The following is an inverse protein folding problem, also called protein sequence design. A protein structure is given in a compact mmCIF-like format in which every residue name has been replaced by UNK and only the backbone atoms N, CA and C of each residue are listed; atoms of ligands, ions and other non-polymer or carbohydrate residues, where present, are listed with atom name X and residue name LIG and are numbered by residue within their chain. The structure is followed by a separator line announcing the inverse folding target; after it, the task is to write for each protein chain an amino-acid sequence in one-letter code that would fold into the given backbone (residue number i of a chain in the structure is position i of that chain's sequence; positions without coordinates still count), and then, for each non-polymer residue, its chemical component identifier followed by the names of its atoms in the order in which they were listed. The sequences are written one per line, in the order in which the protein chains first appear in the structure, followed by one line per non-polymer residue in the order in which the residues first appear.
data_IF_111042056297
#
_entry.id   IF_111042056297
#
_cell.length_a   1.000
_cell.length_b   1.000
_cell.length_c   1.000
_cell.angle_alpha   90.00
_cell.angle_beta   90.00
_cell.angle_gamma   90.00
#
_symmetry.space_group_name_H-M   'P 1'
#
loop_
_entity.id
_entity.type
_entity.pdbx_description
1 polymer ?
#
# COMPACT_ATOMS: atom_id res chain seq x y z
N UNK A 1 18.45 11.86 -15.86
CA UNK A 1 17.69 11.31 -17.17
C UNK A 1 18.00 10.49 -17.73
N UNK A 2 19.50 9.87 -17.84
CA UNK A 2 20.33 8.82 -18.30
C UNK A 2 20.52 7.50 -18.07
N UNK A 3 20.09 6.87 -16.52
CA UNK A 3 20.84 6.16 -15.76
C UNK A 3 19.56 5.16 -15.41
N UNK A 4 18.17 4.91 -15.47
CA UNK A 4 17.47 4.27 -15.49
C UNK A 4 17.04 3.45 -16.78
N UNK A 5 16.90 4.14 -18.21
CA UNK A 5 17.12 3.79 -19.36
C UNK A 5 18.52 2.69 -19.69
N UNK A 6 19.06 2.73 -18.78
CA UNK A 6 20.41 1.84 -19.21
C UNK A 6 20.83 0.96 -18.56
N UNK A 7 19.90 0.78 -17.28
CA UNK A 7 19.20 -0.79 -16.42
C UNK A 7 18.71 -2.02 -16.87
N UNK A 8 17.67 -1.09 -17.84
CA UNK A 8 16.52 -2.46 -18.26
C UNK A 8 17.01 -2.88 -19.66
N UNK A 9 18.25 -2.29 -20.35
CA UNK A 9 18.58 -2.63 -21.70
C UNK A 9 19.87 -4.21 -21.51
N UNK A 10 20.50 -4.03 -20.00
CA UNK A 10 21.49 -4.96 -20.23
C UNK A 10 21.39 -6.33 -20.26
N UNK A 11 21.27 -7.33 -21.25
CA UNK A 11 21.39 -8.66 -21.04
C UNK A 11 21.04 -9.37 -19.60
N UNK A 12 19.57 -10.02 -20.02
CA UNK A 12 19.32 -11.24 -18.98
C UNK A 12 19.80 -12.63 -19.55
N UNK A 13 21.39 -12.93 -19.03
CA UNK A 13 21.74 -14.43 -19.60
C UNK A 13 20.74 -15.24 -18.91
N UNK A 14 20.30 -16.86 -19.68
CA UNK A 14 19.53 -17.62 -18.83
C UNK A 14 20.33 -18.42 -17.79
N UNK A 15 19.80 -17.83 -16.48
CA UNK A 15 20.46 -19.31 -15.51
C UNK A 15 20.40 -20.87 -15.89
N UNK A 16 21.41 -21.40 -16.29
CA UNK A 16 21.30 -23.07 -17.03
C UNK A 16 21.73 -23.53 -15.16
N UNK A 17 20.42 -24.32 -15.11
CA UNK A 17 20.53 -24.98 -13.83
C UNK A 17 20.90 -26.29 -14.20
N UNK A 18 22.82 -26.75 -13.56
CA UNK A 18 23.08 -28.02 -14.10
C UNK A 18 22.77 -28.91 -12.85
N UNK A 19 22.04 -30.06 -13.21
CA UNK A 19 21.21 -31.24 -12.45
C UNK A 19 22.34 -32.00 -12.79
N UNK A 20 23.74 -32.22 -12.02
CA UNK A 20 24.09 -33.14 -11.41
C UNK A 20 24.86 -33.39 -10.63
N UNK A 21 24.00 -33.49 -8.96
CA UNK A 21 24.63 -33.93 -8.40
C UNK A 21 23.27 -34.80 -7.30
N UNK A 22 23.03 -36.14 -7.34
CA UNK A 22 21.79 -36.40 -6.00
C UNK A 22 22.66 -37.22 -5.03
N UNK A 23 21.52 -36.46 -4.03
CA UNK A 23 21.41 -36.63 -2.74
C UNK A 23 19.79 -37.80 -2.73
N UNK A 24 19.75 -39.11 -2.15
CA UNK A 24 18.76 -39.35 -1.95
C UNK A 24 18.23 -39.54 -0.77
N UNK A 25 17.24 -38.23 -0.84
CA UNK A 25 16.12 -38.28 0.60
C UNK A 25 14.84 -39.11 0.49
N UNK A 26 14.81 -40.40 1.16
CA UNK A 26 14.04 -41.66 1.25
C UNK A 26 12.94 -41.22 1.55
N UNK A 27 11.70 -40.65 1.38
CA UNK A 27 10.29 -40.68 0.89
C UNK A 27 9.49 -41.80 2.29
N UNK A 28 8.69 -41.16 3.14
CA UNK A 28 8.12 -41.59 3.73
C UNK A 28 6.61 -42.53 2.99
N UNK A 29 6.40 -43.86 3.79
CA UNK A 29 5.43 -44.28 3.14
C UNK A 29 3.73 -43.99 2.55
N UNK A 30 3.48 -43.78 1.47
CA UNK A 30 2.09 -43.55 1.32
C UNK A 30 1.04 -44.78 1.60
N UNK A 31 0.51 -44.72 2.32
CA UNK A 31 -0.59 -45.65 2.81
C UNK A 31 -1.86 -45.38 1.98
N UNK A 32 -2.14 -45.37 0.90
CA UNK A 32 -3.96 -45.30 0.28
C UNK A 32 -3.76 -46.34 -0.66
N UNK A 33 -5.12 -46.74 -0.67
CA UNK A 33 -5.36 -48.09 -1.56
C UNK A 33 -6.03 -47.38 -3.22
N UNK A 34 -5.46 -48.37 -4.38
CA UNK A 34 -5.79 -47.99 -5.24
C UNK A 34 -7.30 -48.85 -5.59
N UNK A 35 -8.27 -48.23 -6.17
CA UNK A 35 -9.18 -48.63 -6.98
C UNK A 35 -9.99 -47.45 -7.17
N UNK A 36 -10.80 -47.29 -8.13
CA UNK A 36 -11.96 -46.38 -8.73
C UNK A 36 -11.68 -45.62 -9.36
N UNK A 37 -11.82 -45.82 -10.74
CA UNK A 37 -12.33 -45.07 -12.10
C UNK A 37 -12.08 -43.87 -12.23
N UNK A 38 -11.64 -43.01 -12.82
CA UNK A 38 -12.00 -41.48 -13.70
C UNK A 38 -13.21 -40.99 -13.44
N UNK A 39 -12.88 -39.37 -12.47
CA UNK A 39 -13.70 -38.66 -12.48
C UNK A 39 -12.43 -37.34 -12.72
N UNK A 40 -12.34 -36.93 -14.05
CA UNK A 40 -11.72 -36.08 -14.67
C UNK A 40 -12.75 -34.63 -13.66
N UNK A 41 -12.65 -34.51 -12.66
CA UNK A 41 -13.00 -33.09 -12.58
C UNK A 41 -12.61 -32.00 -13.51
N UNK A 42 -13.14 -31.65 -14.47
CA UNK A 42 -12.93 -30.32 -15.16
C UNK A 42 -13.07 -29.40 -14.28
N UNK A 43 -12.27 -28.71 -13.96
CA UNK A 43 -12.16 -27.55 -13.16
C UNK A 43 -13.04 -26.54 -13.75
N UNK A 44 -14.25 -25.07 -13.76
CA UNK A 44 -14.70 -24.91 -14.19
C UNK A 44 -13.84 -23.38 -14.49
N UNK A 45 -13.52 -23.50 -15.73
CA UNK A 45 -12.83 -22.15 -16.10
C UNK A 45 -13.71 -21.26 -15.92
N UNK A 46 -13.22 -20.28 -14.70
CA UNK A 46 -13.86 -18.81 -14.97
C UNK A 46 -14.78 -18.89 -13.21
N UNK A 47 -13.67 -19.32 -11.67
CA UNK A 47 -13.50 -19.14 -10.75
C UNK A 47 -13.86 -17.40 -10.35
N UNK A 48 -14.51 -16.95 -9.33
CA UNK A 48 -14.12 -15.39 -8.72
C UNK A 48 -13.06 -14.37 -8.86
N UNK A 49 -12.22 -15.66 -8.03
CA UNK A 49 -10.75 -14.81 -8.44
C UNK A 49 -10.53 -14.54 -9.89
N UNK A 50 -10.67 -15.35 -11.10
CA UNK A 50 -10.95 -14.53 -12.80
C UNK A 50 -11.16 -13.45 -13.04
N UNK A 51 -12.38 -13.30 -12.59
CA UNK A 51 -13.31 -11.71 -12.29
C UNK A 51 -12.58 -10.71 -11.56
N UNK A 52 -11.82 -11.03 -10.42
CA UNK A 52 -11.58 -9.79 -9.54
C UNK A 52 -10.27 -9.75 -10.12
N UNK A 53 -9.48 -10.85 -10.54
CA UNK A 53 -8.41 -9.94 -11.23
C UNK A 53 -8.29 -9.49 -12.59
N UNK A 54 -9.15 -9.60 -13.44
CA UNK A 54 -9.41 -8.66 -14.47
C UNK A 54 -10.17 -7.40 -14.57
N UNK A 55 -10.15 -6.83 -13.42
CA UNK A 55 -11.06 -6.09 -12.63
C UNK A 55 -9.83 -4.92 -12.43
N UNK A 56 -9.40 -6.05 -11.41
CA UNK A 56 -7.93 -5.02 -11.09
C UNK A 56 -7.01 -4.65 -12.11
N UNK A 57 -6.94 -5.42 -12.89
CA UNK A 57 -6.07 -5.66 -14.77
C UNK A 57 -6.68 -4.30 -15.42
N UNK A 58 -7.82 -3.79 -15.34
CA UNK A 58 -8.62 -2.63 -15.95
C UNK A 58 -8.41 -1.69 -15.58
N UNK A 59 -8.39 -1.48 -13.67
CA UNK A 59 -8.05 -0.60 -13.01
C UNK A 59 -6.38 -0.10 -13.13
N UNK A 60 -5.81 -0.81 -12.91
CA UNK A 60 -4.40 -0.69 -12.81
C UNK A 60 -4.25 0.04 -14.77
N UNK A 61 -4.79 -0.64 -15.99
CA UNK A 61 -4.77 0.04 -17.09
C UNK A 61 -5.12 1.69 -17.02
N UNK A 62 -6.01 1.84 -16.56
CA UNK A 62 -6.70 3.37 -15.65
C UNK A 62 -5.70 4.25 -15.67
N UNK A 63 -4.44 3.70 -14.45
CA UNK A 63 -3.38 3.99 -13.64
C UNK A 63 -4.31 4.55 -11.87
N UNK A 64 -5.30 3.25 -11.50
CA UNK A 64 -5.84 3.13 -10.50
C UNK A 64 -5.36 1.97 -9.49
N UNK A 65 -4.91 2.17 -8.52
CA UNK A 65 -4.48 1.29 -7.24
C UNK A 65 -5.90 1.16 -6.20
N UNK A 66 -5.99 -0.06 -5.80
CA UNK A 66 -6.44 -0.01 -4.52
C UNK A 66 -5.91 -0.64 -3.18
N UNK A 67 -5.52 0.23 -2.31
CA UNK A 67 -5.74 -0.32 -1.21
C UNK A 67 -7.33 -0.55 -0.15
N UNK A 68 -7.67 -1.66 -0.61
CA UNK A 68 -9.15 -2.55 0.09
C UNK A 68 -9.04 -2.69 1.05
N UNK A 69 -7.94 -3.26 2.20
CA UNK A 69 -7.73 -4.26 2.76
C UNK A 69 -6.98 -3.62 3.74
N UNK A 70 -6.57 -4.74 5.05
CA UNK A 70 -5.51 -3.98 5.82
C UNK A 70 -4.31 -4.22 4.99
N UNK A 71 -3.76 -3.15 5.58
CA UNK A 71 -1.81 -3.10 5.03
C UNK A 71 -0.81 -4.18 6.09
N UNK A 72 -0.67 -5.52 5.20
CA UNK A 72 0.26 -6.35 5.04
C UNK A 72 1.68 -6.37 4.00
N UNK A 73 2.52 -7.12 4.30
CA UNK A 73 3.80 -7.40 3.59
C UNK A 73 3.30 -7.57 2.03
N UNK A 74 2.10 -8.46 1.84
CA UNK A 74 1.59 -8.85 0.62
C UNK A 74 1.02 -7.95 -0.14
N UNK A 75 0.15 -7.47 0.36
CA UNK A 75 -0.93 -6.03 0.15
C UNK A 75 0.12 -4.55 -0.43
N UNK A 76 1.48 -4.57 0.15
CA UNK A 76 2.59 -3.50 0.87
C UNK A 76 3.65 -3.52 -0.92
N UNK A 77 4.10 -4.93 -1.08
CA UNK A 77 4.70 -5.78 -2.33
C UNK A 77 3.97 -5.86 -3.26
N UNK A 78 2.50 -6.09 -3.40
CA UNK A 78 1.70 -5.72 -4.35
C UNK A 78 1.78 -3.95 -5.05
N UNK A 79 1.13 -3.54 -4.04
CA UNK A 79 1.13 -1.53 -4.76
C UNK A 79 2.03 -1.02 -4.90
N UNK A 80 3.76 -1.60 -4.33
CA UNK A 80 4.76 -1.21 -4.60
C UNK A 80 5.22 -1.45 -6.42
N UNK A 81 5.14 -2.69 -6.55
CA UNK A 81 5.32 -3.17 -7.82
C UNK A 81 4.22 -2.50 -8.76
N UNK A 82 2.93 -2.28 -8.75
CA UNK A 82 2.12 -1.65 -9.38
C UNK A 82 2.40 -0.16 -9.61
N UNK A 83 2.80 0.44 -8.39
CA UNK A 83 3.33 2.00 -8.55
C UNK A 83 4.82 2.15 -9.95
N UNK A 84 5.38 1.01 -9.45
CA UNK A 84 6.57 0.88 -10.32
C UNK A 84 6.31 0.63 -11.88
N UNK A 85 5.50 -0.27 -11.34
CA UNK A 85 4.84 -0.60 -13.58
C UNK A 85 4.67 0.89 -13.80
N UNK A 86 3.25 0.84 -13.46
CA UNK A 86 2.95 2.64 -13.82
C UNK A 86 3.72 3.59 -13.93
N UNK A 87 5.08 4.16 -13.26
CA UNK A 87 5.95 4.90 -13.36
C UNK A 87 6.79 4.60 -14.77
N UNK A 88 7.15 3.29 -15.06
CA UNK A 88 7.86 3.07 -15.86
C UNK A 88 7.12 3.35 -17.49
N UNK A 89 5.77 2.75 -17.58
CA UNK A 89 5.04 3.05 -18.09
C UNK A 89 4.71 4.47 -18.81
N UNK A 90 4.04 5.16 -17.93
CA UNK A 90 4.11 7.25 -18.25
C UNK A 90 4.87 7.36 -16.85
N UNK A 91 5.61 8.12 -16.84
CA UNK A 91 6.05 8.91 -15.82
C UNK A 91 5.66 10.39 -15.45
N UNK A 92 5.13 10.37 -16.65
CA UNK A 92 4.32 12.42 -16.31
C UNK A 92 3.23 12.25 -16.08
N UNK A 93 1.97 11.16 -15.74
CA UNK A 93 0.57 10.58 -15.56
C UNK A 93 0.36 10.63 -14.26
N UNK A 94 -0.78 11.12 -13.38
CA UNK A 94 -0.85 10.92 -12.26
C UNK A 94 -1.32 9.13 -12.07
N UNK A 95 -1.16 8.75 -10.57
CA UNK A 95 -1.38 7.27 -10.17
C UNK A 95 -2.30 7.54 -9.32
N UNK A 96 -3.66 7.04 -9.32
CA UNK A 96 -4.87 6.97 -8.52
C UNK A 96 -5.02 6.05 -7.29
N UNK A 97 -4.64 6.38 -6.07
CA UNK A 97 -4.80 5.32 -4.63
C UNK A 97 -5.82 5.46 -3.89
N UNK A 98 -6.96 4.62 -4.44
CA UNK A 98 -8.01 4.72 -3.38
C UNK A 98 -7.82 3.67 -2.31
N UNK A 99 -8.31 4.90 -1.46
CA UNK A 99 -7.87 4.07 0.07
C UNK A 99 -9.30 3.54 0.99
N UNK A 100 -9.48 2.43 1.44
CA UNK A 100 -10.52 1.90 1.79
C UNK A 100 -9.80 0.95 3.54
N UNK A 101 -8.66 1.28 4.10
CA UNK A 101 -8.07 0.41 4.76
C UNK A 101 -8.32 0.78 6.14
N UNK A 102 -8.18 -0.13 7.52
CA UNK A 102 -8.24 0.26 8.95
C UNK A 102 -6.52 -0.04 8.94
N UNK A 103 -5.64 0.45 8.35
CA UNK A 103 -4.41 0.60 8.87
C UNK A 103 -3.82 -0.92 8.74
N UNK A 104 -2.41 -1.95 9.93
CA UNK A 104 -1.82 -2.42 9.71
C UNK A 104 -0.70 -2.67 10.10
N UNK A 105 0.28 -3.08 9.35
CA UNK A 105 1.88 -3.51 9.43
C UNK A 105 2.56 -2.17 9.30
N UNK A 106 3.07 -1.40 10.16
CA UNK A 106 4.00 0.32 10.17
C UNK A 106 5.17 -0.15 8.92
N UNK A 107 5.99 -0.97 9.02
CA UNK A 107 6.84 -1.64 8.37
C UNK A 107 6.42 -1.67 6.55
N UNK A 108 5.14 -2.43 6.09
CA UNK A 108 4.87 -2.46 5.00
C UNK A 108 4.11 -1.21 4.40
N UNK A 109 3.20 -0.54 5.48
CA UNK A 109 3.10 1.10 5.18
C UNK A 109 4.17 2.00 4.86
N UNK A 110 5.04 1.75 5.55
CA UNK A 110 6.45 2.90 4.79
C UNK A 110 6.74 1.93 3.62
N UNK A 111 6.96 1.00 3.44
CA UNK A 111 7.24 0.50 1.85
C UNK A 111 6.33 1.30 0.93
N UNK A 112 5.23 1.67 0.88
CA UNK A 112 4.23 2.43 0.29
C UNK A 112 4.33 3.52 0.11
N UNK A 113 4.65 4.27 1.15
CA UNK A 113 4.92 5.37 1.41
C UNK A 113 6.46 6.03 1.08
N UNK A 114 7.62 5.32 1.16
CA UNK A 114 8.85 5.18 0.72
C UNK A 114 8.74 4.88 -1.38
N UNK A 115 7.77 4.13 -1.68
CA UNK A 115 7.62 4.02 -2.96
C UNK A 115 6.53 5.09 -3.81
N UNK A 116 5.73 5.40 -3.43
CA UNK A 116 4.83 7.03 -3.21
C UNK A 116 5.75 8.24 -3.36
N UNK A 117 6.96 8.32 -2.76
CA UNK A 117 7.89 9.56 -2.72
C UNK A 117 8.93 9.58 -3.84
N UNK A 118 8.83 7.96 -4.05
CA UNK A 118 9.76 7.23 -5.17
C UNK A 118 10.24 7.78 -6.16
N UNK A 119 8.73 7.55 -6.89
CA UNK A 119 8.35 7.47 -8.35
C UNK A 119 8.18 8.70 -8.42
N UNK A 120 8.37 9.05 -9.68
CA UNK A 120 8.44 10.25 -10.52
C UNK A 120 7.07 10.88 -10.57
N UNK A 121 6.01 10.23 -10.27
CA UNK A 121 4.76 10.70 -10.54
C UNK A 121 3.93 11.01 -9.67
N UNK A 122 2.82 11.97 -9.39
CA UNK A 122 2.23 12.35 -8.36
C UNK A 122 0.89 11.19 -7.62
N UNK A 123 1.17 10.62 -6.69
CA UNK A 123 0.31 9.92 -5.90
C UNK A 123 -0.94 10.51 -5.60
N UNK A 124 -2.28 10.67 -6.90
CA UNK A 124 -3.50 11.30 -6.02
C UNK A 124 -4.12 9.97 -4.88
N UNK A 125 -4.34 10.79 -3.82
CA UNK A 125 -4.68 9.80 -2.88
C UNK A 125 -6.50 10.31 -3.08
N UNK A 126 -7.11 8.97 -2.58
CA UNK A 126 -8.97 9.03 -2.51
C UNK A 126 -9.21 8.05 -1.35
N UNK A 127 -9.67 9.06 0.42
CA UNK A 127 -10.61 8.23 0.95
C UNK A 127 -11.98 7.69 0.68
N UNK A 128 -12.02 6.38 0.49
CA UNK A 128 -13.55 5.76 0.48
C UNK A 128 -14.02 4.82 1.81
N UNK A 129 -14.95 4.70 2.75
CA UNK A 129 -15.30 4.13 3.58
C UNK A 129 -14.57 4.73 4.79
N UNK A 130 -13.33 4.21 4.84
CA UNK A 130 -12.53 3.84 6.19
C UNK A 130 -10.70 4.37 5.74
N UNK A 131 -10.37 5.44 6.44
CA UNK A 131 -8.86 5.49 6.03
C UNK A 131 -8.24 5.51 7.53
N UNK A 132 -7.65 4.36 8.25
CA UNK A 132 -7.66 4.22 9.96
C UNK A 132 -6.19 4.16 9.85
N UNK A 133 -4.98 5.04 10.68
CA UNK A 133 -4.06 4.23 11.35
C UNK A 133 -2.86 4.37 10.13
N UNK A 134 -2.03 3.48 9.41
CA UNK A 134 -1.28 3.82 8.20
C UNK A 134 -1.91 3.72 7.14
N UNK A 135 -3.26 3.67 6.83
CA UNK A 135 -4.46 3.98 6.03
C UNK A 135 -4.67 5.64 6.17
N UNK A 136 -4.68 6.30 6.93
CA UNK A 136 -4.46 7.69 7.03
C UNK A 136 -3.58 8.34 6.75
N UNK A 137 -2.40 7.62 7.18
CA UNK A 137 -0.92 8.09 6.60
C UNK A 137 -0.66 8.11 5.42
N UNK A 138 -1.18 6.78 4.99
CA UNK A 138 -1.15 6.91 3.16
C UNK A 138 -1.87 8.12 2.70
N UNK A 139 -3.13 8.26 3.32
CA UNK A 139 -3.76 9.10 2.33
C UNK A 139 -3.34 10.78 2.32
N UNK A 140 -2.66 11.26 3.88
CA UNK A 140 -2.11 12.33 4.03
C UNK A 140 -0.68 12.59 3.10
N UNK A 141 -0.06 11.41 2.46
CA UNK A 141 1.12 11.50 2.13
C UNK A 141 0.95 11.90 0.66
N UNK A 142 -0.30 11.35 0.35
CA UNK A 142 -0.57 12.06 -1.45
C UNK A 142 0.06 13.08 -1.75
N UNK A 143 0.16 13.69 -3.18
CA UNK A 143 0.50 14.96 -3.75
C UNK A 143 -0.28 15.99 -3.34
N UNK A 144 0.00 16.96 -3.00
CA UNK A 144 -0.39 18.25 -2.22
C UNK A 144 -1.21 18.48 -3.64
N UNK A 145 -2.68 19.44 -3.03
CA UNK A 145 -3.68 19.64 -4.06
C UNK A 145 -4.28 18.40 -4.03
N UNK A 146 -3.83 17.05 -4.36
CA UNK A 146 -4.14 16.09 -4.93
C UNK A 146 -4.83 15.08 -3.77
N UNK A 147 -5.10 15.50 -2.60
CA UNK A 147 -5.80 14.66 -1.66
C UNK A 147 -6.93 14.92 -1.43
N UNK A 148 -8.45 13.94 -1.80
CA UNK A 148 -9.45 13.87 -1.48
C UNK A 148 -9.72 12.36 -0.49
N UNK A 149 -11.04 13.28 -0.33
CA UNK A 149 -12.29 12.08 0.60
C UNK A 149 -13.44 12.16 -0.12
N UNK A 150 -14.14 11.35 0.17
CA UNK A 150 -15.32 11.81 -0.39
C UNK A 150 -16.34 11.42 0.98
N UNK A 151 -17.76 12.17 0.72
CA UNK A 151 -18.19 12.89 1.70
C UNK A 151 -18.80 12.17 3.41
N UNK A 152 -18.97 10.70 3.01
CA UNK A 152 -19.15 9.93 4.23
C UNK A 152 -17.79 9.13 4.18
N UNK A 153 -16.44 9.40 4.00
CA UNK A 153 -15.27 8.31 4.59
C UNK A 153 -15.13 8.79 5.94
N UNK A 154 -14.41 8.02 6.66
CA UNK A 154 -14.01 8.35 8.20
C UNK A 154 -12.58 8.22 7.98
N UNK A 155 -11.69 9.36 9.24
CA UNK A 155 -10.49 9.19 8.77
C UNK A 155 -10.15 9.07 10.33
N UNK A 156 -8.72 8.62 10.49
CA UNK A 156 -8.57 7.88 12.01
C UNK A 156 -7.49 8.25 12.28
N UNK A 157 -6.79 8.76 13.18
CA UNK A 157 -5.38 8.70 13.45
C UNK A 157 -5.05 8.31 14.71
N UNK A 158 -3.85 7.59 15.03
CA UNK A 158 -3.21 7.46 16.23
C UNK A 158 -1.62 6.64 16.06
N UNK A 159 -1.29 6.92 17.42
CA UNK A 159 -0.28 6.41 18.09
C UNK A 159 0.34 5.56 17.31
N UNK A 160 1.30 4.58 16.77
CA UNK A 160 1.69 3.28 16.36
C UNK A 160 1.60 2.34 17.79
N UNK A 161 0.94 0.99 17.66
CA UNK A 161 1.12 0.33 18.57
C UNK A 161 1.56 -1.11 18.31
N UNK A 162 1.79 -1.92 19.28
CA UNK A 162 2.77 -3.30 19.19
C UNK A 162 2.74 -3.72 20.60
N UNK A 163 2.85 -5.43 20.50
CA UNK A 163 3.29 -6.12 21.72
C UNK A 163 4.95 -6.22 21.38
N UNK A 164 5.40 -6.24 22.67
CA UNK A 164 7.17 -6.03 22.95
C UNK A 164 7.58 -7.70 23.99
N UNK A 165 8.23 -8.25 23.08
CA UNK A 165 8.00 -9.28 23.87
C UNK A 165 9.77 -10.14 24.03
N UNK A 166 10.16 -10.87 24.92
CA UNK A 166 11.59 -11.55 25.11
C UNK A 166 12.30 -11.16 25.98
N UNK A 167 13.39 -11.34 26.41
CA UNK A 167 14.42 -10.89 27.14
C UNK A 167 14.26 -9.48 27.97
N UNK A 168 14.84 -8.72 28.98
CA UNK A 168 14.72 -7.58 29.32
C UNK A 168 15.53 -6.21 28.06
N UNK A 169 16.69 -7.18 27.24
CA UNK A 169 17.45 -6.75 26.36
C UNK A 169 16.62 -6.27 25.44
N UNK A 170 15.86 -7.60 24.99
CA UNK A 170 14.93 -7.59 23.56
C UNK A 170 13.95 -6.27 23.48
N UNK A 171 13.43 -6.24 24.94
CA UNK A 171 12.34 -5.26 25.26
C UNK A 171 13.04 -4.13 25.10
N UNK A 172 14.17 -3.79 25.77
CA UNK A 172 14.77 -2.50 25.40
C UNK A 172 15.09 -2.17 24.01
N UNK A 173 15.56 -3.05 23.22
CA UNK A 173 15.44 -2.62 21.63
C UNK A 173 14.21 -2.34 20.95
N UNK A 174 13.25 -3.31 21.42
CA UNK A 174 12.20 -3.12 20.40
C UNK A 174 11.20 -1.74 21.10
N UNK A 175 11.44 -1.20 22.20
CA UNK A 175 10.94 -0.34 22.80
C UNK A 175 11.77 1.31 22.29
N UNK A 176 13.33 1.39 22.06
CA UNK A 176 13.68 2.30 21.23
C UNK A 176 13.14 2.21 19.68
N UNK A 177 13.16 1.00 18.79
CA UNK A 177 12.62 0.81 17.65
C UNK A 177 11.30 1.63 17.54
N UNK A 178 9.92 1.38 18.63
CA UNK A 178 9.08 1.79 18.17
C UNK A 178 9.23 3.30 18.63
N UNK A 179 9.94 3.73 19.68
CA UNK A 179 9.77 5.14 19.93
C UNK A 179 10.81 5.51 18.25
N UNK A 180 11.76 5.43 17.72
CA UNK A 180 11.96 5.69 16.55
C UNK A 180 10.81 6.12 15.51
N UNK A 181 9.95 4.98 15.46
CA UNK A 181 8.91 4.72 13.97
C UNK A 181 7.83 5.44 14.68
N UNK A 182 7.58 5.49 16.14
CA UNK A 182 6.68 6.58 16.54
C UNK A 182 6.99 8.46 16.19
N UNK A 183 7.96 8.80 16.34
CA UNK A 183 8.80 9.71 15.97
C UNK A 183 8.72 10.05 14.35
N UNK A 184 8.97 9.12 13.52
CA UNK A 184 8.89 9.32 12.00
C UNK A 184 7.54 9.51 11.98
N UNK A 185 6.72 8.57 11.89
CA UNK A 185 5.05 9.00 11.45
C UNK A 185 4.66 10.33 11.91
N UNK A 186 4.88 10.62 13.42
CA UNK A 186 4.78 12.29 13.81
C UNK A 186 5.02 13.46 12.63
N UNK A 187 6.59 13.25 12.66
CA UNK A 187 7.04 14.07 11.72
C UNK A 187 6.77 14.32 9.90
N UNK A 188 6.29 13.02 9.68
CA UNK A 188 5.68 12.81 8.49
C UNK A 188 4.16 13.43 8.29
N UNK A 189 3.73 12.98 9.04
CA UNK A 189 2.29 13.51 8.84
C UNK A 189 2.00 15.33 9.54
N UNK A 190 2.91 15.65 10.01
CA UNK A 190 3.37 17.13 10.38
C UNK A 190 3.73 17.78 9.60
N UNK A 191 4.72 17.14 8.46
CA UNK A 191 4.94 18.15 7.15
C UNK A 191 4.06 18.16 5.98
N UNK A 192 3.34 16.19 5.91
CA UNK A 192 2.06 16.66 5.30
C UNK A 192 0.66 17.83 5.36
N UNK A 193 0.44 17.73 6.53
CA UNK A 193 -0.68 18.37 7.05
C UNK A 193 -0.03 20.04 7.47
N UNK A 194 1.05 20.29 7.39
CA UNK A 194 1.07 21.32 7.79
C UNK A 194 1.21 21.62 9.54
N UNK A 195 0.55 20.58 10.63
CA UNK A 195 0.23 20.77 11.56
C UNK A 195 1.38 20.51 12.45
N UNK A 196 1.49 21.31 13.54
CA UNK A 196 2.74 21.31 14.40
C UNK A 196 2.99 19.96 15.27
N UNK A 197 4.40 19.72 14.82
CA UNK A 197 4.63 18.47 15.77
C UNK A 197 4.02 17.98 16.91
N UNK A 198 4.10 18.73 17.53
CA UNK A 198 3.73 18.65 19.34
C UNK A 198 2.07 18.61 18.76
N UNK A 199 1.39 19.02 17.85
CA UNK A 199 0.22 18.86 17.80
C UNK A 199 -0.58 17.69 17.45
N UNK A 200 0.37 17.28 16.76
CA UNK A 200 0.22 16.04 16.15
C UNK A 200 0.67 14.98 17.32
N UNK A 201 1.59 14.89 17.73
CA UNK A 201 1.77 14.11 18.64
C UNK A 201 0.66 13.95 20.14
N UNK A 202 0.38 15.34 20.64
CA UNK A 202 -0.95 15.08 21.28
C UNK A 202 -2.17 14.55 20.70
N UNK A 203 -2.15 14.98 19.58
CA UNK A 203 -3.78 14.30 18.94
C UNK A 203 -3.45 12.75 18.08
N UNK A 204 -2.59 11.60 18.30
CA UNK A 204 -2.48 10.62 18.14
C UNK A 204 -2.35 10.21 19.46
N UNK A 205 -2.03 10.16 20.25
CA UNK A 205 -2.01 9.40 21.89
C UNK A 205 -2.92 8.72 21.60
N UNK A 206 -4.12 8.82 21.39
CA UNK A 206 -5.21 8.23 21.56
C UNK A 206 -6.35 8.18 20.02
N UNK A 207 -7.09 7.09 19.62
CA UNK A 207 -7.91 6.95 18.24
C UNK A 207 -8.48 8.36 18.59
N UNK A 208 -8.34 9.09 17.54
CA UNK A 208 -9.07 10.67 17.07
C UNK A 208 -9.53 10.42 15.58
N UNK A 209 -10.53 10.39 15.66
CA UNK A 209 -11.88 10.18 14.41
C UNK A 209 -11.96 11.64 13.94
N UNK A 210 -12.04 11.24 12.34
CA UNK A 210 -12.66 12.77 11.39
C UNK A 210 -13.74 12.41 11.07
N UNK A 211 -14.32 13.26 10.41
CA UNK A 211 -15.36 13.33 9.08
C UNK A 211 -14.43 13.59 8.13
N UNK A 212 -15.04 13.80 6.89
CA UNK A 212 -14.31 14.03 5.73
C UNK A 212 -13.60 15.71 5.81
N UNK A 213 -14.80 16.80 6.28
CA UNK A 213 -14.52 17.95 5.96
C UNK A 213 -13.59 18.32 7.28
N UNK A 214 -13.37 18.02 8.40
CA UNK A 214 -12.95 17.61 9.68
C UNK A 214 -11.39 17.62 8.94
N UNK A 215 -11.18 16.27 8.48
CA UNK A 215 -9.69 15.74 7.88
C UNK A 215 -9.79 17.20 6.85
N UNK A 216 -9.96 17.32 5.93
CA UNK A 216 -9.67 18.50 5.38
C UNK A 216 -9.29 19.85 6.06
N UNK A 217 -9.89 20.34 7.09
CA UNK A 217 -9.17 21.56 8.00
C UNK A 217 -8.50 21.28 8.47
N UNK A 218 -7.97 20.12 9.16
CA UNK A 218 -6.88 19.42 9.31
C UNK A 218 -5.56 19.56 8.64
N UNK A 219 -6.10 19.40 7.23
CA UNK A 219 -5.12 18.78 6.02
C UNK A 219 -4.31 17.48 5.91
N UNK A 220 -4.81 16.80 6.56
CA UNK A 220 -5.28 15.45 6.20
C UNK A 220 -5.37 15.10 4.02
N UNK A 221 -6.38 16.21 4.06
CA UNK A 221 -6.91 16.35 2.49
C UNK A 221 -7.01 17.76 2.05
N UNK A 222 -7.00 17.81 0.62
CA UNK A 222 -7.11 18.98 0.56
C UNK A 222 -8.82 19.01 -0.49
N UNK A 223 -9.31 18.29 -0.46
CA UNK A 223 -10.42 18.21 -1.09
C UNK A 223 -11.39 17.12 -0.64
N UNK A 224 -13.24 17.61 -0.49
CA UNK A 224 -14.22 16.64 -0.13
C UNK A 224 -14.74 16.59 -1.53
N UNK A 225 -14.75 15.53 -2.21
CA UNK A 225 -15.68 15.61 -3.71
C UNK A 225 -16.61 14.82 -3.40
N UNK A 226 -18.11 14.75 -4.06
CA UNK A 226 -19.21 14.23 -4.44
C UNK A 226 -19.73 13.24 -5.59
N UNK A 227 -18.55 13.87 -6.50
CA UNK A 227 -18.53 13.17 -8.13
C UNK A 227 -16.89 12.90 -8.50
N UNK A 228 -16.78 12.02 -9.55
CA UNK A 228 -15.97 12.37 -10.27
C UNK A 228 -15.63 13.33 -10.84
N UNK A 229 -16.66 14.08 -11.44
CA UNK A 229 -16.97 15.54 -12.10
C UNK A 229 -16.04 15.90 -11.18
N UNK A 230 -15.58 16.18 -10.09
CA UNK A 230 -15.50 17.56 -9.43
C UNK A 230 -13.80 17.32 -9.20
N UNK A 231 -13.10 16.44 -9.61
CA UNK A 231 -11.94 15.77 -9.88
C UNK A 231 -11.45 16.60 -10.97
N UNK A 232 -10.65 17.42 -10.99
CA UNK A 232 -9.92 18.06 -12.14
C UNK A 232 -9.57 16.93 -13.16
N UNK A 233 -9.79 16.81 -14.35
CA UNK A 233 -9.29 15.89 -15.31
C UNK A 233 -7.52 16.11 -15.47
N UNK A 234 -6.68 15.75 -15.62
CA UNK A 234 -5.20 15.75 -16.37
C UNK A 234 -5.16 16.71 -17.43
N UNK A 235 -4.48 18.13 -17.41
CA UNK A 235 -4.44 18.84 -17.76
C UNK A 235 -5.56 20.32 -17.59
N UNK A 236 -6.40 20.45 -16.78
CA UNK A 236 -6.72 21.61 -16.07
C UNK A 236 -5.72 22.64 -15.40
N UNK A 237 -4.35 22.32 -15.11
CA UNK A 237 -3.63 23.45 -14.19
C UNK A 237 -2.88 24.38 -15.50
N UNK A 238 -3.65 25.32 -15.52
CA UNK A 238 -3.06 26.10 -16.35
C UNK A 238 -2.04 27.15 -15.61
#
# INVERSE_FOLDING_TARGET
MSCLRRALRSQAKPIVYDASEGDAVTSPPTFFPTGGSGFEARSPEGGPSRLEDQLYQRLLRERIVVLGTQVNDEVANRLCAELLLLAADDPDRDIWMYINSPGGSVTAGMAIYDMMEYVPNDVCTVAMGLAASMGQFLLCAGARGKRYALPHARIMMHQPSGGIGGTAADIAIQAEQMLYVKKTLAERIASHTGQPLDQIERDSDRDRWFTAEEAKDYGFIDHVVRSARQVPSEGAVS
#
